data_IF_497708887151
#
_entry.id   IF_497708887151
#
_cell.length_a   1.000
_cell.length_b   1.000
_cell.length_c   1.000
_cell.angle_alpha   90.00
_cell.angle_beta   90.00
_cell.angle_gamma   90.00
#
_symmetry.space_group_name_H-M   'P 1'
#
loop_
_entity.id
_entity.type
_entity.pdbx_description
1 polymer ?
#
# COMPACT_ATOMS: atom_id res chain seq x y z
N UNK A 1 -1.60 -4.46 -9.93
CA UNK A 1 -2.66 -4.01 -9.00
C UNK A 1 -4.05 -2.86 -8.87
N UNK A 2 -3.45 -2.35 -9.93
CA UNK A 2 -4.38 -1.03 -9.91
C UNK A 2 -5.21 -0.82 -10.29
N UNK A 3 -5.79 -1.47 -11.66
CA UNK A 3 -7.24 -1.68 -11.76
C UNK A 3 -8.71 -1.36 -10.64
N UNK A 4 -8.20 -2.96 -9.89
CA UNK A 4 -9.38 -2.55 -8.53
C UNK A 4 -9.71 -1.41 -7.66
N UNK A 5 -8.38 -0.57 -8.06
CA UNK A 5 -8.34 0.97 -7.17
C UNK A 5 -8.84 2.06 -7.79
N UNK A 6 -9.19 1.99 -8.85
CA UNK A 6 -10.13 2.82 -9.89
C UNK A 6 -11.75 2.83 -9.28
N UNK A 7 -11.99 1.55 -8.50
CA UNK A 7 -13.57 0.90 -8.39
C UNK A 7 -13.86 1.38 -6.97
N UNK A 8 -12.28 1.81 -5.61
CA UNK A 8 -12.90 1.43 -4.42
C UNK A 8 -12.88 3.23 -3.18
N UNK A 9 -12.47 3.82 -4.47
CA UNK A 9 -13.08 5.88 -3.96
C UNK A 9 -14.34 5.62 -4.57
N UNK A 10 -15.50 6.02 -3.65
CA UNK A 10 -16.74 5.91 -3.55
C UNK A 10 -17.79 6.60 -5.49
N UNK A 11 -16.63 6.55 -6.67
CA UNK A 11 -16.97 6.43 -8.11
C UNK A 11 -17.60 5.39 -8.24
N UNK A 12 -18.21 4.24 -7.84
CA UNK A 12 -18.59 3.24 -8.28
C UNK A 12 -19.78 3.52 -9.42
N UNK A 13 -20.70 4.23 -9.20
CA UNK A 13 -21.45 4.80 -9.69
C UNK A 13 -21.67 5.27 -10.98
N UNK A 14 -20.55 6.68 -10.93
CA UNK A 14 -20.17 7.45 -11.74
C UNK A 14 -18.60 6.70 -12.81
N UNK A 15 -18.22 5.79 -12.49
CA UNK A 15 -17.60 5.44 -13.37
C UNK A 15 -17.93 4.61 -14.42
N UNK A 16 -19.14 3.81 -13.87
CA UNK A 16 -19.50 3.01 -15.30
C UNK A 16 -20.52 3.83 -15.95
N UNK A 17 -20.77 5.15 -15.70
CA UNK A 17 -21.67 6.25 -16.35
C UNK A 17 -20.01 6.63 -17.34
N UNK A 18 -19.33 7.28 -16.88
CA UNK A 18 -17.66 8.18 -17.48
C UNK A 18 -17.38 7.00 -18.38
N UNK A 19 -17.07 5.71 -17.83
CA UNK A 19 -15.79 4.29 -18.84
C UNK A 19 -16.86 3.66 -19.55
N UNK A 20 -16.62 3.73 -21.12
CA UNK A 20 -16.68 2.59 -21.85
C UNK A 20 -16.72 0.80 -21.38
N UNK A 21 -17.82 0.43 -21.49
CA UNK A 21 -17.49 -1.58 -21.06
C UNK A 21 -16.39 -2.04 -21.60
N UNK A 22 -16.09 -1.59 -22.72
CA UNK A 22 -14.68 -2.17 -23.54
C UNK A 22 -13.46 -1.63 -22.75
N UNK A 23 -13.37 -0.54 -21.80
CA UNK A 23 -12.48 -0.01 -21.43
C UNK A 23 -12.33 -0.74 -20.04
N UNK A 24 -13.40 -0.69 -19.45
CA UNK A 24 -13.72 -1.23 -18.04
C UNK A 24 -13.20 -2.69 -17.83
N UNK A 25 -13.91 -3.49 -19.31
CA UNK A 25 -13.05 -5.18 -19.50
C UNK A 25 -11.22 -4.93 -19.86
N UNK A 26 -10.97 -4.10 -20.54
CA UNK A 26 -9.83 -3.87 -20.36
C UNK A 26 -9.05 -3.74 -19.57
N UNK A 27 -9.35 -3.08 -18.56
CA UNK A 27 -8.92 -2.53 -16.98
C UNK A 27 -8.94 -4.00 -16.25
N UNK A 28 -10.28 -4.96 -15.89
CA UNK A 28 -10.27 -5.63 -15.45
C UNK A 28 -9.38 -6.83 -15.63
N UNK A 29 -9.33 -7.08 -16.92
CA UNK A 29 -8.33 -8.09 -17.73
C UNK A 29 -6.90 -7.86 -17.89
N UNK A 30 -6.49 -6.29 -17.13
CA UNK A 30 -4.98 -6.21 -17.87
C UNK A 30 -4.58 -6.53 -18.99
N UNK A 31 -5.87 -5.98 -20.13
CA UNK A 31 -5.39 -6.40 -21.33
C UNK A 31 -4.47 -5.31 -21.94
N UNK A 32 -2.94 -5.66 -22.17
CA UNK A 32 -1.98 -4.86 -22.63
C UNK A 32 -1.92 -4.66 -24.02
N UNK A 33 -2.89 -5.06 -24.65
CA UNK A 33 -3.05 -4.36 -25.80
C UNK A 33 -3.92 -3.10 -26.25
N UNK A 34 -4.98 -2.70 -24.94
CA UNK A 34 -5.36 -1.23 -24.68
C UNK A 34 -4.24 -0.28 -24.19
N UNK A 35 -3.86 0.27 -24.73
CA UNK A 35 -3.03 0.94 -24.86
C UNK A 35 -2.67 2.18 -23.50
N UNK A 36 -4.07 2.59 -22.86
CA UNK A 36 -3.98 3.37 -21.67
C UNK A 36 -3.68 1.97 -20.89
N UNK A 37 -4.10 0.92 -20.92
CA UNK A 37 -3.78 -0.25 -19.76
C UNK A 37 -2.34 -0.29 -19.87
N UNK A 38 -1.71 -0.24 -21.18
CA UNK A 38 -0.14 -0.96 -21.26
C UNK A 38 0.68 0.46 -20.79
N UNK A 39 0.16 1.44 -20.79
CA UNK A 39 0.47 2.97 -19.99
C UNK A 39 0.60 2.19 -18.70
N UNK A 40 -0.64 2.46 -18.07
CA UNK A 40 -0.57 1.97 -16.36
C UNK A 40 0.50 0.69 -16.27
N UNK A 41 0.24 -0.03 -16.61
CA UNK A 41 1.59 -1.24 -16.46
C UNK A 41 2.71 -1.12 -16.13
N UNK A 42 3.14 0.23 -17.41
CA UNK A 42 4.46 0.88 -17.87
C UNK A 42 4.70 1.73 -16.51
N UNK A 43 3.75 2.24 -15.75
CA UNK A 43 3.76 3.17 -14.62
C UNK A 43 3.53 2.91 -13.48
N UNK A 44 3.80 1.48 -13.28
CA UNK A 44 3.33 0.87 -12.07
C UNK A 44 4.33 0.59 -11.07
N UNK A 45 4.32 1.85 -10.13
CA UNK A 45 5.88 2.74 -9.36
C UNK A 45 6.02 1.65 -8.46
N UNK A 46 5.36 0.37 -7.64
CA UNK A 46 5.37 -0.57 -7.04
C UNK A 46 6.48 -1.41 -7.43
N UNK A 47 6.61 -1.57 -8.52
CA UNK A 47 7.57 -2.61 -8.94
C UNK A 47 9.23 -2.32 -8.93
N UNK A 48 9.56 -2.22 -7.67
CA UNK A 48 11.09 -1.42 -7.50
C UNK A 48 11.30 -2.36 -6.24
N UNK A 49 12.77 -2.65 -6.35
CA UNK A 49 13.73 -2.81 -5.02
C UNK A 49 14.35 -2.32 -4.61
N UNK A 50 13.73 -1.15 -3.60
CA UNK A 50 14.80 -0.53 -2.43
C UNK A 50 15.91 -1.07 -1.82
N UNK A 51 16.78 -0.07 -1.88
CA UNK A 51 18.19 -0.68 -1.14
C UNK A 51 18.08 -0.03 -0.13
N UNK A 52 17.79 0.55 0.49
CA UNK A 52 17.30 1.35 1.54
C UNK A 52 16.45 1.48 2.69
N UNK A 53 16.71 1.10 3.94
CA UNK A 53 15.46 0.87 4.97
C UNK A 53 14.53 1.60 4.44
N UNK A 54 13.33 0.93 4.36
CA UNK A 54 11.86 1.91 4.08
C UNK A 54 10.78 1.40 4.85
N UNK A 55 10.13 2.22 6.05
CA UNK A 55 9.35 1.68 6.50
C UNK A 55 7.67 2.51 5.98
N UNK A 56 6.92 1.46 5.49
CA UNK A 56 5.13 2.10 5.07
C UNK A 56 4.10 1.66 6.16
N UNK A 57 3.88 3.09 6.32
CA UNK A 57 2.63 3.01 7.10
C UNK A 57 2.11 3.55 6.39
N UNK A 58 0.19 2.43 7.01
CA UNK A 58 -1.60 2.49 6.59
C UNK A 58 -2.12 2.83 7.55
N UNK A 59 -3.46 2.78 7.74
CA UNK A 59 -4.49 2.73 8.52
C UNK A 59 -5.47 1.62 8.10
N UNK A 60 -5.70 1.10 8.78
CA UNK A 60 -6.84 -0.34 8.70
C UNK A 60 -7.95 0.47 7.92
N UNK A 61 -8.58 1.58 8.32
CA UNK A 61 -9.79 1.80 7.73
C UNK A 61 -9.67 3.15 7.10
N UNK A 62 -8.51 3.62 6.38
CA UNK A 62 -8.46 4.31 4.88
C UNK A 62 -9.11 4.47 4.16
N UNK A 63 -10.31 5.04 4.02
CA UNK A 63 -11.43 5.03 2.83
C UNK A 63 -10.42 5.88 2.03
N UNK A 64 -9.42 6.90 1.68
CA UNK A 64 -9.05 7.70 0.60
C UNK A 64 -7.66 7.05 -0.27
N UNK A 65 -6.90 6.00 1.24
CA UNK A 65 -5.80 5.49 0.43
C UNK A 65 -5.79 4.42 1.25
N UNK A 66 -7.04 3.19 0.85
CA UNK A 66 -6.85 1.84 1.48
C UNK A 66 -5.61 0.99 1.64
N UNK A 67 -5.36 0.27 3.12
CA UNK A 67 -4.18 -0.79 3.53
C UNK A 67 -3.65 -1.38 1.90
N UNK A 68 -4.90 -1.78 1.45
CA UNK A 68 -4.04 -2.44 0.19
C UNK A 68 -3.36 -2.34 -0.91
N UNK A 69 -3.19 -0.84 -0.92
CA UNK A 69 -2.10 -0.09 -1.46
C UNK A 69 -0.53 -0.56 -1.06
N UNK A 70 -0.38 -0.45 0.58
CA UNK A 70 0.60 -0.57 1.20
C UNK A 70 1.50 -1.98 0.67
N UNK A 71 0.22 -3.11 0.75
CA UNK A 71 0.23 -4.49 1.16
C UNK A 71 0.38 -4.88 -0.29
N UNK A 72 -0.33 -4.60 -1.67
CA UNK A 72 0.45 -4.67 -3.30
C UNK A 72 1.64 -4.21 -3.39
N UNK A 73 2.40 -2.71 -2.54
CA UNK A 73 3.08 -2.38 -2.93
C UNK A 73 4.24 -3.30 -2.36
N UNK A 74 4.47 -3.87 -1.36
CA UNK A 74 4.93 -4.92 -0.27
C UNK A 74 5.26 -6.08 -0.85
N UNK A 75 4.00 -6.44 -1.50
CA UNK A 75 4.07 -7.71 -2.22
C UNK A 75 5.05 -7.51 -3.32
N UNK A 76 4.55 -6.37 -4.20
CA UNK A 76 5.62 -6.43 -5.67
C UNK A 76 7.03 -6.55 -5.09
N UNK A 77 7.66 -5.96 -4.09
CA UNK A 77 8.88 -5.43 -3.46
C UNK A 77 9.27 -7.14 -3.11
N UNK A 78 8.92 -7.55 -2.67
CA UNK A 78 8.88 -9.39 -2.12
C UNK A 78 8.83 -10.67 -2.91
N UNK A 79 8.06 -10.11 -4.32
CA UNK A 79 8.39 -10.46 -5.92
C UNK A 79 9.71 -10.10 -6.20
N UNK A 80 10.53 -8.94 -5.96
CA UNK A 80 11.93 -8.58 -6.45
C UNK A 80 13.19 -8.78 -5.50
N UNK A 81 12.58 -10.05 -4.80
CA UNK A 81 13.45 -10.26 -3.79
C UNK A 81 14.20 -9.28 -2.63
N UNK A 82 13.29 -8.32 -2.02
CA UNK A 82 13.43 -7.52 -1.32
C UNK A 82 12.73 -8.20 0.21
N UNK A 83 13.45 -8.22 0.92
CA UNK A 83 13.31 -8.71 2.47
C UNK A 83 12.82 -7.90 3.47
N UNK A 84 11.93 -8.08 4.64
CA UNK A 84 11.82 -7.37 5.91
C UNK A 84 12.75 -6.69 6.50
N UNK A 85 13.77 -6.96 6.31
CA UNK A 85 15.27 -6.33 6.49
C UNK A 85 15.44 -5.18 6.28
N UNK A 86 15.01 -5.00 4.83
CA UNK A 86 14.81 -4.18 4.34
C UNK A 86 13.66 -3.01 3.86
N UNK A 87 12.55 -3.71 3.99
CA UNK A 87 10.99 -3.20 3.92
C UNK A 87 10.33 -3.62 5.02
N UNK A 88 10.26 -3.05 5.63
CA UNK A 88 8.94 -3.09 6.81
C UNK A 88 7.69 -2.30 6.97
N UNK A 89 6.64 -2.83 7.14
CA UNK A 89 4.99 -1.79 7.60
C UNK A 89 4.29 -1.90 8.63
N UNK A 90 3.70 -1.35 8.72
CA UNK A 90 2.42 -1.22 9.99
C UNK A 90 1.19 -0.58 9.58
N UNK A 91 0.23 -1.48 9.95
CA UNK A 91 -0.93 -1.31 9.54
C UNK A 91 -1.63 -0.97 11.09
N UNK A 92 -1.62 0.47 10.87
CA UNK A 92 -2.23 1.14 12.23
C UNK A 92 -3.52 0.56 12.44
N UNK A 93 -4.10 -0.16 14.00
CA UNK A 93 -5.57 -0.71 13.82
C UNK A 93 -6.32 0.27 14.77
N UNK A 94 -7.99 -0.06 13.91
CA UNK A 94 -8.63 0.53 14.72
C UNK A 94 -9.69 1.91 14.00
N UNK A 95 -10.92 1.94 13.86
CA UNK A 95 -11.45 2.78 13.38
C UNK A 95 -11.57 4.34 13.94
N UNK A 96 -10.56 4.78 14.57
CA UNK A 96 -10.73 6.22 15.25
C UNK A 96 -9.86 7.17 14.29
N UNK A 97 -8.83 6.17 13.31
CA UNK A 97 -8.07 6.94 12.19
C UNK A 97 -8.24 6.59 11.21
N UNK A 98 -8.72 8.13 9.83
CA UNK A 98 -8.76 8.04 8.92
C UNK A 98 -7.42 8.81 8.64
N UNK A 99 -7.42 9.46 6.71
CA UNK A 99 -6.99 9.49 6.11
C UNK A 99 -6.21 11.13 7.30
N UNK A 100 -7.28 11.70 7.58
CA UNK A 100 -6.79 13.09 7.79
C UNK A 100 -6.12 12.74 9.55
N UNK A 101 -6.95 12.30 9.95
CA UNK A 101 -6.26 11.61 11.51
C UNK A 101 -5.37 10.77 11.46
N UNK A 102 -4.62 10.45 11.12
CA UNK A 102 -3.63 9.19 10.69
C UNK A 102 -2.86 9.76 10.55
N UNK A 103 -2.38 11.17 10.48
CA UNK A 103 -1.55 11.79 10.00
C UNK A 103 -0.02 12.04 11.03
N UNK A 104 -0.51 12.42 12.50
CA UNK A 104 0.28 12.44 13.49
C UNK A 104 0.66 11.31 14.30
N UNK A 105 -0.06 9.94 14.09
CA UNK A 105 0.51 8.71 14.40
C UNK A 105 1.76 8.66 13.01
N UNK A 106 1.42 8.76 12.26
CA UNK A 106 2.02 8.44 10.92
C UNK A 106 3.59 8.77 10.80
N UNK A 107 3.79 10.28 11.28
CA UNK A 107 5.06 11.09 11.66
C UNK A 107 5.38 10.76 12.74
N UNK A 108 5.23 10.34 13.84
CA UNK A 108 5.86 9.92 15.43
C UNK A 108 6.41 8.50 15.09
N UNK A 109 5.83 7.52 14.45
CA UNK A 109 6.55 6.71 13.36
C UNK A 109 7.70 6.41 12.75
N UNK A 110 7.40 7.64 11.72
CA UNK A 110 8.12 8.06 10.82
C UNK A 110 9.32 8.56 11.40
N UNK A 111 9.26 9.23 12.70
CA UNK A 111 11.11 10.05 13.51
C UNK A 111 11.54 8.53 13.95
N UNK A 112 10.83 8.14 14.81
CA UNK A 112 11.27 6.93 15.40
C UNK A 112 11.58 6.08 14.71
N UNK A 113 11.54 5.79 13.50
CA UNK A 113 12.00 4.63 12.23
C UNK A 113 13.18 5.57 12.10
N UNK A 114 13.27 7.15 11.87
CA UNK A 114 14.62 7.72 11.25
C UNK A 114 15.51 7.67 12.45
N UNK A 115 15.25 7.59 13.53
CA UNK A 115 15.98 7.76 14.36
C UNK A 115 16.87 6.66 15.30
N UNK A 116 15.91 5.16 15.07
CA UNK A 116 16.49 4.19 15.67
C UNK A 116 16.26 3.04 14.77
N UNK A 117 15.68 2.97 13.23
CA UNK A 117 15.58 2.13 12.22
C UNK A 117 14.25 1.28 12.91
N UNK A 118 13.89 0.09 12.07
CA UNK A 118 12.86 -1.02 12.62
C UNK A 118 12.25 -1.55 13.92
N UNK A 119 14.00 -1.56 14.76
CA UNK A 119 13.26 -1.96 16.23
C UNK A 119 12.53 -0.87 16.88
N UNK A 120 12.79 0.33 16.57
CA UNK A 120 11.71 1.30 17.17
C UNK A 120 10.38 1.53 17.19
N UNK A 121 9.93 0.88 15.64
CA UNK A 121 8.88 0.81 15.38
C UNK A 121 7.95 -0.29 15.27
N UNK A 122 6.57 -0.38 15.51
CA UNK A 122 5.83 -1.76 14.88
C UNK A 122 5.52 -2.11 13.93
N UNK A 123 5.24 -3.57 13.76
CA UNK A 123 5.72 -4.08 12.37
C UNK A 123 3.93 -5.71 12.11
N UNK A 124 3.84 -5.19 11.16
CA UNK A 124 2.65 -6.05 10.68
C UNK A 124 1.23 -5.19 10.53
N UNK A 125 0.71 -6.45 10.68
CA UNK A 125 -0.69 -5.87 11.12
C UNK A 125 -1.54 -5.61 11.98
N UNK A 126 -0.39 -4.66 13.48
CA UNK A 126 -0.69 -4.33 14.41
C UNK A 126 -1.26 -5.43 15.57
N UNK A 127 -1.43 -6.58 14.77
CA UNK A 127 -1.40 -7.83 15.83
C UNK A 127 -0.11 -8.31 16.66
N UNK A 128 0.49 -7.25 17.14
CA UNK A 128 1.89 -7.77 18.04
C UNK A 128 2.59 -7.98 17.47
N UNK A 129 4.03 -7.62 17.39
CA UNK A 129 5.33 -8.24 17.24
C UNK A 129 5.48 -9.52 18.17
N UNK A 130 6.12 -10.70 17.26
CA UNK A 130 6.62 -11.57 18.44
C UNK A 130 7.71 -10.95 19.95
N UNK A 131 7.80 -11.45 20.77
CA UNK A 131 8.42 -10.94 22.04
C UNK A 131 9.82 -11.79 21.72
N UNK A 132 10.85 -10.39 21.85
CA UNK A 132 12.30 -10.72 21.89
C UNK A 132 11.95 -11.76 23.10
N UNK A 133 12.60 -12.91 23.23
CA UNK A 133 12.56 -13.84 24.14
C UNK A 133 14.45 -13.26 23.97
N UNK A 134 14.77 -12.95 25.05
CA UNK A 134 16.31 -12.65 25.91
C UNK A 134 16.73 -13.42 25.70
N UNK A 135 18.09 -14.15 25.34
CA UNK A 135 18.70 -15.07 25.79
C UNK A 135 20.17 -14.64 25.73
#
# INVERSE_FOLDING_TARGET
KLVKKAFQIGMLQDLNRILKLEFRNALKSRDAKNLIVRQLIANDCFDWAPKTPMYLFCLNDDFLVTKENTLNAIQAMRLRGVGPEVVNHYVLPGRKFDHMTGVLPALIYARQFFDSGFEAVPTGDGTKPPAKTSG
#
